data_IF_405725899308
#
_entry.id   IF_405725899308
#
_cell.length_a   1.000
_cell.length_b   1.000
_cell.length_c   1.000
_cell.angle_alpha   90.00
_cell.angle_beta   90.00
_cell.angle_gamma   90.00
#
_symmetry.space_group_name_H-M   'P 1'
#
loop_
_entity.id
_entity.type
_entity.pdbx_description
1 polymer ?
#
# COMPACT_ATOMS: atom_id res chain seq x y z
N UNK A 1 29.22 1.11 4.32
CA UNK A 1 28.64 1.47 2.58
C UNK A 1 29.42 3.45 2.51
N UNK A 2 29.85 3.35 1.39
CA UNK A 2 30.10 4.91 1.55
C UNK A 2 29.35 5.67 0.99
N UNK A 3 28.99 6.83 1.24
CA UNK A 3 27.63 7.94 1.04
C UNK A 3 27.47 7.92 -0.33
N UNK A 4 28.71 7.78 -1.54
CA UNK A 4 28.61 7.99 -2.70
C UNK A 4 27.86 6.86 -3.33
N UNK A 5 28.51 5.45 -2.92
CA UNK A 5 28.39 4.20 -3.30
C UNK A 5 26.45 4.22 -3.49
N UNK A 6 26.10 4.85 -2.20
CA UNK A 6 24.74 4.59 -1.82
C UNK A 6 24.21 5.82 -2.78
N UNK A 7 24.72 7.31 -2.94
CA UNK A 7 23.49 8.24 -4.19
C UNK A 7 23.93 8.28 -5.44
N UNK A 8 24.87 7.30 -5.56
CA UNK A 8 25.37 6.64 -7.13
C UNK A 8 24.03 5.56 -7.10
N UNK A 9 24.13 4.77 -6.40
CA UNK A 9 22.68 3.41 -6.32
C UNK A 9 21.30 4.25 -6.62
N UNK A 10 21.16 5.31 -5.76
CA UNK A 10 19.49 5.64 -5.97
C UNK A 10 19.94 6.11 -7.79
N UNK A 11 20.83 7.11 -7.83
CA UNK A 11 20.55 7.60 -8.85
C UNK A 11 20.26 6.53 -10.16
N UNK A 12 21.41 5.65 -10.06
CA UNK A 12 21.34 4.74 -11.03
C UNK A 12 20.05 3.76 -11.17
N UNK A 13 19.17 3.54 -9.89
CA UNK A 13 17.86 2.96 -9.77
C UNK A 13 17.15 3.98 -10.58
N UNK A 14 16.99 5.73 -10.54
CA UNK A 14 16.12 6.24 -10.83
C UNK A 14 16.44 6.74 -12.22
N UNK A 15 17.52 6.68 -12.83
CA UNK A 15 17.55 6.59 -13.97
C UNK A 15 17.00 5.93 -14.59
N UNK A 16 16.80 4.53 -14.27
CA UNK A 16 15.79 3.23 -14.91
C UNK A 16 14.20 3.60 -15.08
N UNK A 17 14.37 4.23 -13.92
CA UNK A 17 12.45 4.67 -13.81
C UNK A 17 12.24 5.65 -14.85
N UNK A 18 13.19 6.55 -15.09
CA UNK A 18 12.75 7.62 -16.22
C UNK A 18 12.89 6.56 -17.69
N UNK A 19 13.79 5.89 -17.48
CA UNK A 19 13.42 5.34 -18.89
C UNK A 19 12.75 3.95 -19.46
N UNK A 20 11.63 4.02 -18.41
CA UNK A 20 10.76 3.02 -18.09
C UNK A 20 9.32 3.65 -18.68
N UNK A 21 8.96 4.75 -18.92
CA UNK A 21 8.11 5.80 -19.17
C UNK A 21 7.54 5.50 -17.93
N UNK A 22 8.27 5.40 -16.51
CA UNK A 22 7.41 5.70 -15.74
C UNK A 22 7.86 7.32 -14.57
N UNK A 23 6.50 7.67 -14.16
CA UNK A 23 6.61 9.27 -13.84
C UNK A 23 6.73 9.17 -12.15
N UNK A 24 7.70 9.87 -11.90
CA UNK A 24 7.81 10.49 -10.47
C UNK A 24 6.60 11.71 -9.94
N UNK A 25 6.07 11.08 -9.42
CA UNK A 25 5.25 11.72 -8.86
C UNK A 25 5.83 12.93 -7.82
N UNK A 26 5.87 12.43 -6.63
CA UNK A 26 6.64 12.81 -5.98
C UNK A 26 8.02 12.46 -4.95
N UNK A 27 8.52 12.92 -4.10
CA UNK A 27 9.76 12.67 -2.80
C UNK A 27 8.69 12.05 -1.30
N UNK A 28 8.81 11.36 -0.74
CA UNK A 28 8.34 10.88 0.46
C UNK A 28 9.55 11.09 1.64
N UNK A 29 8.60 11.42 2.93
CA UNK A 29 9.50 11.97 4.13
C UNK A 29 9.48 10.28 4.88
N UNK A 30 10.78 9.19 4.31
CA UNK A 30 11.14 8.31 5.53
C UNK A 30 12.17 8.95 6.23
N UNK A 31 11.81 8.34 7.94
CA UNK A 31 13.45 8.51 8.67
C UNK A 31 13.88 7.06 8.10
N UNK A 32 15.27 7.36 7.31
CA UNK A 32 16.24 6.24 7.52
C UNK A 32 16.30 5.78 6.08
N UNK A 33 16.34 6.60 5.16
CA UNK A 33 16.32 6.62 3.29
C UNK A 33 15.67 7.36 2.45
N UNK A 34 16.01 7.74 1.45
CA UNK A 34 15.37 8.29 0.39
C UNK A 34 13.73 7.59 0.07
N UNK A 35 12.88 8.15 -0.44
CA UNK A 35 11.63 7.66 -0.86
C UNK A 35 11.16 8.20 -2.11
N UNK A 36 10.16 7.74 -3.13
CA UNK A 36 10.12 8.33 -4.33
C UNK A 36 8.69 7.02 -4.34
N UNK A 37 7.94 8.31 -5.44
CA UNK A 37 6.25 7.08 -5.42
C UNK A 37 6.71 7.71 -6.87
N UNK A 38 6.04 6.83 -7.75
CA UNK A 38 6.58 6.12 -8.88
C UNK A 38 5.34 5.93 -9.45
N UNK A 39 4.47 6.24 -10.65
CA UNK A 39 3.32 6.01 -11.43
C UNK A 39 3.93 5.29 -12.19
N UNK A 40 2.86 4.12 -12.47
CA UNK A 40 3.50 3.11 -13.58
C UNK A 40 1.64 2.44 -13.83
N UNK A 41 1.58 2.55 -15.38
CA UNK A 41 0.18 1.61 -15.61
C UNK A 41 -0.74 1.76 -14.74
N UNK A 42 -1.16 3.10 -14.13
CA UNK A 42 -2.05 3.58 -13.49
C UNK A 42 -2.00 2.97 -11.63
N UNK A 43 -0.68 2.24 -11.73
CA UNK A 43 -0.31 1.95 -10.11
C UNK A 43 0.43 2.97 -9.47
N UNK A 44 0.60 3.49 -8.57
CA UNK A 44 1.26 3.77 -7.51
C UNK A 44 2.31 3.13 -6.93
N UNK A 45 3.40 3.20 -7.27
CA UNK A 45 4.69 2.34 -6.29
C UNK A 45 5.23 3.57 -5.82
N UNK A 46 5.69 2.50 -4.43
CA UNK A 46 6.91 3.08 -3.77
C UNK A 46 8.08 2.69 -3.63
N UNK A 47 9.03 3.37 -4.15
CA UNK A 47 10.56 3.43 -4.51
C UNK A 47 11.10 3.50 -2.62
N UNK A 48 11.37 2.27 -1.90
CA UNK A 48 12.20 2.70 -0.72
C UNK A 48 14.11 2.80 -0.52
N UNK A 49 14.59 3.56 -0.58
CA UNK A 49 16.18 3.54 -0.47
C UNK A 49 16.71 3.56 0.85
N UNK A 50 16.61 2.66 1.53
CA UNK A 50 17.02 2.37 3.02
C UNK A 50 18.75 3.33 2.90
N UNK A 51 19.16 4.04 4.01
CA UNK A 51 20.57 3.88 3.82
C UNK A 51 21.23 2.50 4.82
N UNK A 52 20.99 2.11 5.56
CA UNK A 52 21.47 0.72 6.78
C UNK A 52 21.45 -0.40 5.41
N UNK A 53 20.79 -0.93 4.36
CA UNK A 53 20.65 -1.86 3.34
C UNK A 53 21.04 -1.71 2.63
N UNK A 54 21.16 -3.07 1.91
CA UNK A 54 22.48 -3.29 0.51
C UNK A 54 20.82 -3.71 -0.64
N UNK A 55 19.89 -2.90 -0.16
CA UNK A 55 18.46 -3.64 -1.36
C UNK A 55 17.74 -2.20 -1.20
N UNK A 56 16.92 -1.77 -2.08
CA UNK A 56 15.95 -1.07 -2.02
C UNK A 56 14.57 -2.15 -2.35
N UNK A 57 13.50 -1.49 -1.98
CA UNK A 57 12.19 -2.16 -2.07
C UNK A 57 11.43 -1.10 -2.87
N UNK A 58 10.73 -1.58 -3.93
CA UNK A 58 9.79 -1.21 -4.99
C UNK A 58 8.65 -1.58 -4.14
N UNK A 59 7.35 -1.17 -3.40
CA UNK A 59 6.29 -1.69 -3.07
C UNK A 59 4.83 -0.47 -3.77
N UNK A 60 3.86 -2.34 -3.34
CA UNK A 60 2.41 -1.45 -3.69
C UNK A 60 1.60 -1.45 -2.36
N UNK A 61 0.99 -0.62 -1.69
CA UNK A 61 0.08 -0.82 -1.10
C UNK A 61 -1.42 -0.75 -0.99
N UNK A 62 -2.16 -1.73 -0.87
CA UNK A 62 -3.74 -1.61 -0.95
C UNK A 62 -4.11 -1.47 0.08
N UNK A 63 -4.67 -0.31 0.97
CA UNK A 63 -5.29 -0.23 2.02
C UNK A 63 -7.12 0.19 1.81
N UNK A 64 -7.65 -0.75 2.51
CA UNK A 64 -9.38 -0.82 2.42
C UNK A 64 -9.32 0.58 3.49
N UNK A 65 -8.78 1.04 4.18
CA UNK A 65 -9.21 2.49 4.77
C UNK A 65 -8.97 3.68 3.52
N UNK A 66 -8.06 3.52 3.17
CA UNK A 66 -7.58 4.64 1.79
C UNK A 66 -8.95 4.56 0.84
N UNK A 67 -9.38 3.57 0.45
CA UNK A 67 -10.55 3.30 -0.73
C UNK A 67 -11.58 3.80 0.44
N UNK A 68 -11.71 3.54 1.61
CA UNK A 68 -13.25 4.07 1.89
C UNK A 68 -13.20 5.68 2.34
N UNK A 69 -12.33 6.41 2.67
CA UNK A 69 -11.92 7.43 2.76
C UNK A 69 -12.32 8.52 1.21
N UNK A 70 -11.67 7.89 0.72
CA UNK A 70 -11.85 8.40 -1.11
C UNK A 70 -13.25 8.34 -1.45
N UNK A 71 -13.77 7.21 -1.28
CA UNK A 71 -15.24 7.07 -1.55
C UNK A 71 -16.31 8.02 -0.19
N UNK A 72 -15.99 8.23 0.42
CA UNK A 72 -16.78 8.95 1.62
C UNK A 72 -16.30 10.66 1.43
N UNK A 73 -14.91 10.88 0.84
CA UNK A 73 -15.03 12.27 -0.16
C UNK A 73 -15.81 12.49 -1.00
N UNK A 74 -16.21 11.44 -1.93
CA UNK A 74 -16.45 11.50 -3.43
C UNK A 74 -18.17 11.65 -3.02
N UNK A 75 -18.65 10.50 -1.85
CA UNK A 75 -19.94 10.65 -1.82
C UNK A 75 -20.05 10.90 -0.18
N UNK A 76 -20.19 11.85 0.57
CA UNK A 76 -20.60 11.89 1.95
C UNK A 76 -21.65 11.47 2.10
N UNK A 77 -22.80 11.45 1.74
CA UNK A 77 -24.11 10.37 2.09
C UNK A 77 -23.91 8.90 2.68
N UNK A 78 -23.32 8.68 2.25
CA UNK A 78 -22.23 6.87 2.48
C UNK A 78 -21.90 7.52 3.96
N UNK A 79 -20.72 7.93 3.77
CA UNK A 79 -20.41 8.59 5.27
C UNK A 79 -21.21 9.09 6.61
N UNK A 80 -22.18 9.49 5.93
CA UNK A 80 -23.23 10.11 6.90
C UNK A 80 -24.31 8.52 7.99
N UNK A 81 -24.52 8.06 6.69
CA UNK A 81 -25.39 7.01 6.56
C UNK A 81 -24.52 5.91 7.90
N UNK A 82 -23.23 5.50 7.37
CA UNK A 82 -22.67 5.21 8.71
C UNK A 82 -22.11 5.43 10.02
N UNK A 83 -21.68 6.72 10.00
CA UNK A 83 -21.57 7.61 11.34
C UNK A 83 -23.02 7.16 12.29
N UNK A 84 -24.46 7.52 11.86
CA UNK A 84 -25.69 7.59 12.34
C UNK A 84 -25.75 5.30 12.66
N UNK A 85 -24.77 4.34 11.66
CA UNK A 85 -24.82 3.03 11.62
C UNK A 85 -24.20 2.61 13.24
N UNK A 86 -23.23 3.85 13.45
CA UNK A 86 -22.04 3.25 14.59
C UNK A 86 -22.63 4.09 15.55
N UNK A 87 -23.20 4.85 15.53
CA UNK A 87 -23.69 5.74 16.68
C UNK A 87 -21.98 7.40 17.15
N UNK A 88 -21.82 7.58 16.08
CA UNK A 88 -20.51 8.06 16.31
C UNK A 88 -20.88 9.64 16.86
N UNK A 89 -20.00 10.12 17.89
CA UNK A 89 -20.26 11.61 18.36
C UNK A 89 -19.75 12.30 17.70
N UNK A 90 -20.02 13.01 16.51
CA UNK A 90 -19.54 14.28 15.93
C UNK A 90 -18.82 15.43 16.31
N UNK A 91 -19.76 15.99 17.56
CA UNK A 91 -19.73 17.00 18.34
C UNK A 91 -17.90 17.21 18.68
N UNK A 92 -17.31 16.30 18.72
CA UNK A 92 -15.67 16.27 19.34
C UNK A 92 -14.61 15.85 18.47
N UNK A 93 -14.98 15.25 17.39
CA UNK A 93 -14.07 15.14 16.42
C UNK A 93 -14.15 16.13 14.81
N UNK A 94 -13.30 16.35 14.02
CA UNK A 94 -12.80 16.65 13.28
C UNK A 94 -12.82 15.70 12.00
N UNK A 95 -13.30 16.50 10.74
CA UNK A 95 -13.65 15.76 9.40
C UNK A 95 -13.38 14.49 9.04
N UNK A 96 -11.59 14.97 9.36
CA UNK A 96 -10.34 13.63 8.85
C UNK A 96 -10.48 12.47 9.44
N UNK A 97 -10.58 12.94 11.04
CA UNK A 97 -11.02 11.87 11.92
C UNK A 97 -12.27 11.04 11.93
N UNK A 98 -13.26 11.62 10.95
CA UNK A 98 -14.49 11.15 11.04
C UNK A 98 -14.59 10.00 10.38
N UNK A 99 -14.08 10.09 8.94
CA UNK A 99 -13.22 9.33 7.81
C UNK A 99 -12.81 7.93 8.52
N UNK A 100 -11.84 8.36 9.18
CA UNK A 100 -11.29 7.16 9.52
C UNK A 100 -11.67 6.36 11.20
N UNK A 101 -12.61 7.52 11.84
CA UNK A 101 -12.98 6.15 12.57
C UNK A 101 -14.25 5.38 12.11
N UNK A 102 -14.78 6.06 11.04
CA UNK A 102 -16.22 5.44 10.42
C UNK A 102 -15.36 4.26 9.15
N UNK A 103 -14.05 3.98 8.88
CA UNK A 103 -13.18 3.56 8.24
C UNK A 103 -13.08 2.39 9.30
N UNK A 104 -12.31 2.68 10.33
CA UNK A 104 -12.28 1.60 11.40
C UNK A 104 -12.97 0.78 11.56
N UNK A 105 -14.30 1.05 12.32
CA UNK A 105 -15.68 0.38 12.41
C UNK A 105 -15.97 -0.10 10.99
N UNK A 106 -15.88 0.25 9.82
CA UNK A 106 -16.27 -0.80 8.87
C UNK A 106 -15.11 -1.90 8.71
N UNK A 107 -14.02 -1.97 8.56
CA UNK A 107 -13.18 -2.79 8.88
C UNK A 107 -13.21 -3.86 9.69
N UNK A 108 -13.84 -3.50 11.01
CA UNK A 108 -14.24 -4.46 12.30
C UNK A 108 -15.66 -5.54 12.09
N UNK A 109 -16.30 -4.85 10.91
CA UNK A 109 -16.81 -5.59 10.10
C UNK A 109 -16.64 -6.91 9.27
N UNK A 110 -15.34 -6.94 8.85
CA UNK A 110 -15.03 -8.05 8.27
C UNK A 110 -14.80 -8.81 8.85
N UNK A 111 -14.95 -10.28 8.40
CA UNK A 111 -15.13 -11.60 9.42
C UNK A 111 -13.58 -11.85 9.02
N UNK A 112 -12.96 -12.75 10.40
CA UNK A 112 -12.15 -13.43 10.10
C UNK A 112 -11.68 -14.68 8.79
N UNK A 113 -13.36 -14.99 8.39
CA UNK A 113 -13.09 -15.75 7.31
C UNK A 113 -12.84 -15.24 6.59
N UNK A 114 -13.32 -14.31 6.53
CA UNK A 114 -12.93 -13.57 4.61
C UNK A 114 -11.79 -12.86 5.06
N UNK A 115 -11.16 -12.23 5.86
CA UNK A 115 -9.51 -12.27 5.61
C UNK A 115 -8.76 -12.93 5.32
N UNK A 116 -9.06 -14.65 5.69
CA UNK A 116 -8.35 -15.77 5.55
C UNK A 116 -8.46 -16.09 4.26
N UNK A 117 -9.57 -16.17 3.46
CA UNK A 117 -10.02 -16.41 2.40
C UNK A 117 -9.13 -15.25 1.25
N UNK A 118 -8.83 -14.05 1.45
CA UNK A 118 -8.00 -13.36 0.92
C UNK A 118 -6.57 -13.74 1.04
N UNK A 119 -6.05 -13.74 2.38
CA UNK A 119 -5.08 -14.52 1.97
C UNK A 119 -4.56 -15.88 1.38
N UNK A 120 -5.21 -16.57 1.42
CA UNK A 120 -5.06 -18.20 0.60
C UNK A 120 -4.93 -17.97 -0.85
N UNK A 121 -6.26 -16.87 -0.99
CA UNK A 121 -6.00 -16.53 -2.86
C UNK A 121 -4.47 -15.73 -3.11
N UNK A 122 -3.98 -15.12 -2.61
CA UNK A 122 -2.80 -14.12 -2.26
C UNK A 122 -1.84 -15.01 -2.31
N UNK A 123 -1.41 -15.59 -1.30
CA UNK A 123 -0.07 -16.77 -1.08
C UNK A 123 -0.20 -17.34 -1.96
N UNK A 124 -1.74 -18.10 -2.77
CA UNK A 124 -1.27 -19.14 -3.61
C UNK A 124 -0.30 -18.33 -5.28
N UNK A 125 -0.44 -17.09 -5.24
CA UNK A 125 -0.06 -15.86 -6.13
C UNK A 125 1.70 -16.03 -5.84
N UNK A 126 1.48 -15.43 -4.29
CA UNK A 126 3.30 -14.82 -3.86
C UNK A 126 4.01 -16.42 -4.35
N UNK A 127 3.75 -17.32 -3.83
CA UNK A 127 4.72 -18.61 -3.91
C UNK A 127 5.18 -18.63 -5.80
N UNK A 128 4.67 -18.36 -6.39
CA UNK A 128 5.19 -17.95 -8.08
C UNK A 128 6.32 -16.91 -8.17
N UNK A 129 5.98 -15.69 -7.15
CA UNK A 129 6.71 -14.47 -7.58
C UNK A 129 8.06 -14.36 -6.85
N UNK A 130 8.66 -13.32 -7.11
CA UNK A 130 9.71 -12.90 -6.12
C UNK A 130 9.75 -11.85 -4.75
N UNK A 131 8.07 -11.53 -4.81
CA UNK A 131 7.78 -10.83 -3.81
C UNK A 131 7.19 -10.79 -2.71
N UNK A 132 7.39 -9.95 -1.89
CA UNK A 132 6.95 -10.21 -0.46
C UNK A 132 5.98 -9.55 -0.16
N UNK A 133 4.95 -10.44 0.32
CA UNK A 133 3.47 -9.68 1.37
C UNK A 133 3.61 -9.87 2.17
N UNK A 134 2.84 -8.71 2.92
CA UNK A 134 3.04 -8.05 4.17
C UNK A 134 1.30 -7.63 4.48
N UNK A 135 0.64 -8.11 6.08
CA UNK A 135 -0.72 -7.60 6.17
C UNK A 135 -0.16 -6.00 6.73
N UNK A 136 -0.99 -5.28 6.36
CA UNK A 136 -1.14 -3.98 6.61
C UNK A 136 -2.22 -4.33 7.88
N UNK A 137 -1.82 -2.97 8.82
CA UNK A 137 -3.40 -2.87 9.48
C UNK A 137 -3.28 -1.21 10.00
N UNK A 138 -4.41 -1.30 10.81
CA UNK A 138 -5.14 -0.03 11.10
C UNK A 138 -5.38 0.41 12.83
N UNK A 139 -4.87 1.07 13.30
CA UNK A 139 -5.07 1.13 14.92
C UNK A 139 -6.46 2.48 14.97
N UNK A 140 -7.25 2.31 16.24
CA UNK A 140 -8.02 2.54 16.54
C UNK A 140 -7.80 4.11 16.65
N UNK A 141 -8.16 5.19 15.81
CA UNK A 141 -7.63 6.68 15.86
C UNK A 141 -8.39 7.06 17.07
N UNK A 142 -8.90 6.59 17.77
CA UNK A 142 -10.00 6.89 18.96
C UNK A 142 -8.88 7.27 20.17
N UNK A 143 -8.16 6.27 20.29
CA UNK A 143 -7.11 5.19 21.66
C UNK A 143 -5.97 4.98 21.17
N UNK A 144 -5.37 5.50 22.24
CA UNK A 144 -3.91 4.72 22.09
C UNK A 144 -3.81 3.41 22.49
N UNK A 145 -4.52 2.77 21.74
CA UNK A 145 -4.81 1.03 22.37
C UNK A 145 -3.83 0.64 21.20
N UNK A 146 -3.24 -0.74 21.65
CA UNK A 146 -2.72 -2.20 20.88
C UNK A 146 -3.31 -2.67 20.22
N UNK A 147 -4.01 -2.53 20.16
CA UNK A 147 -5.48 -3.67 19.08
C UNK A 147 -5.25 -2.91 17.59
N UNK A 148 -4.80 -3.64 17.21
CA UNK A 148 -4.85 -3.54 15.66
C UNK A 148 -5.66 -4.12 14.50
N UNK A 149 -6.58 -3.84 13.96
CA UNK A 149 -7.26 -4.40 12.60
C UNK A 149 -6.29 -4.79 11.50
N UNK A 150 -6.39 -5.36 10.61
CA UNK A 150 -6.30 -6.07 9.63
C UNK A 150 -6.85 -4.86 8.69
N UNK A 151 -6.04 -3.83 7.66
CA UNK A 151 -6.45 -2.94 6.57
C UNK A 151 -5.84 -3.08 5.09
N UNK A 152 -5.62 -4.75 4.92
CA UNK A 152 -5.33 -4.51 3.89
C UNK A 152 -4.03 -4.97 3.36
N UNK A 153 -2.99 -5.13 2.37
CA UNK A 153 -2.04 -5.60 1.77
C UNK A 153 -0.77 -5.00 1.37
N UNK A 154 0.38 -4.95 1.43
CA UNK A 154 1.80 -4.56 1.27
C UNK A 154 2.83 -5.74 0.10
N UNK A 155 2.76 -5.72 -0.83
CA UNK A 155 3.39 -5.96 -1.81
C UNK A 155 4.64 -5.61 -1.57
N UNK A 156 5.88 -5.96 -1.94
CA UNK A 156 7.11 -5.47 -2.21
C UNK A 156 8.09 -6.33 -3.03
N UNK A 157 8.77 -5.75 -3.82
CA UNK A 157 9.89 -6.41 -4.62
C UNK A 157 11.11 -6.31 -4.58
N UNK A 158 12.19 -6.67 -4.25
CA UNK A 158 13.64 -6.29 -3.97
C UNK A 158 14.22 -6.32 -5.10
N UNK A 159 14.97 -4.65 -4.91
CA UNK A 159 16.32 -4.41 -6.20
C UNK A 159 17.49 -4.55 -5.53
N UNK A 160 18.71 -5.37 -5.95
CA UNK A 160 20.06 -5.44 -5.38
C UNK A 160 20.81 -4.25 -5.99
N UNK A 161 20.63 -2.93 -6.14
CA UNK A 161 21.33 -1.97 -7.28
C UNK A 161 23.01 -2.18 -7.13
N UNK A 162 23.32 -2.91 -5.85
CA UNK A 162 25.18 -2.97 -5.10
C UNK A 162 25.43 -4.24 -5.53
N UNK A 163 24.26 -5.15 -6.28
CA UNK A 163 24.70 -6.84 -7.32
C UNK A 163 25.61 -6.44 -8.62
N UNK A 164 26.57 -6.86 -8.81
CA UNK A 164 27.50 -7.40 -10.33
C UNK A 164 25.79 -7.39 -11.25
N UNK A 165 25.78 -6.90 -11.89
CA UNK A 165 24.90 -7.35 -13.12
C UNK A 165 23.17 -6.81 -12.78
N UNK A 166 23.08 -6.18 -11.69
CA UNK A 166 21.70 -4.83 -11.84
C UNK A 166 21.96 -3.94 -13.01
N UNK A 167 20.79 -3.70 -13.85
CA UNK A 167 20.35 -3.62 -14.67
C UNK A 167 18.85 -2.80 -15.47
N UNK A 168 19.12 -2.21 -16.20
CA UNK A 168 17.46 -1.67 -16.38
C UNK A 168 16.37 -2.89 -16.04
N UNK A 169 16.77 -4.12 -17.17
CA UNK A 169 15.82 -5.33 -17.51
C UNK A 169 15.51 -5.84 -15.76
N UNK A 170 16.39 -6.04 -14.79
CA UNK A 170 15.87 -6.11 -13.84
C UNK A 170 15.28 -5.23 -12.68
N UNK A 171 15.32 -3.71 -12.82
CA UNK A 171 14.26 -3.58 -12.67
C UNK A 171 12.75 -3.42 -12.97
N UNK A 172 12.67 -3.24 -14.48
CA UNK A 172 11.51 -3.47 -15.33
C UNK A 172 10.40 -4.94 -14.88
N UNK A 173 11.73 -5.47 -14.79
CA UNK A 173 11.33 -7.39 -14.32
C UNK A 173 10.56 -7.09 -12.94
N UNK A 174 11.18 -6.26 -11.63
CA UNK A 174 10.77 -6.79 -10.31
C UNK A 174 9.84 -5.29 -10.72
N UNK A 175 9.50 -4.60 -11.00
CA UNK A 175 8.38 -3.83 -11.00
C UNK A 175 7.05 -4.30 -12.21
N UNK A 176 7.15 -4.94 -12.72
CA UNK A 176 6.15 -6.16 -13.64
C UNK A 176 5.65 -6.79 -12.59
N UNK A 177 6.27 -7.37 -11.89
CA UNK A 177 6.20 -8.61 -10.95
C UNK A 177 5.39 -7.86 -10.05
N UNK A 178 5.85 -6.77 -9.43
CA UNK A 178 5.17 -5.98 -8.15
C UNK A 178 3.36 -5.65 -8.39
N UNK A 179 3.72 -5.37 -10.11
CA UNK A 179 2.21 -4.93 -10.12
C UNK A 179 1.18 -6.03 -10.95
N UNK A 180 2.18 -7.00 -11.33
CA UNK A 180 0.82 -8.42 -11.34
C UNK A 180 0.57 -9.07 -10.43
N UNK A 181 1.36 -8.96 -9.18
CA UNK A 181 0.93 -9.44 -7.87
C UNK A 181 -0.22 -8.35 -7.30
N UNK A 182 -0.17 -7.16 -7.62
CA UNK A 182 -1.19 -6.06 -7.16
C UNK A 182 -2.70 -5.83 -7.67
N UNK A 183 -2.43 -6.15 -8.80
CA UNK A 183 -3.65 -6.24 -9.35
C UNK A 183 -4.39 -7.91 -9.23
N UNK A 184 -3.72 -8.80 -8.63
CA UNK A 184 -4.39 -10.32 -8.48
C UNK A 184 -4.87 -9.65 -6.85
N UNK A 185 -4.38 -8.85 -5.73
CA UNK A 185 -5.12 -7.78 -4.88
C UNK A 185 -5.46 -7.53 -4.47
N UNK A 186 -5.81 -6.30 -5.72
CA UNK A 186 -6.93 -5.69 -5.65
C UNK A 186 -8.32 -6.63 -6.07
N UNK A 187 -7.90 -7.37 -6.76
CA UNK A 187 -9.02 -8.42 -7.38
C UNK A 187 -9.30 -9.11 -6.16
N UNK A 188 -8.93 -9.41 -5.11
CA UNK A 188 -9.25 -10.41 -4.14
C UNK A 188 -9.79 -9.36 -3.34
N UNK A 189 -9.18 -8.31 -3.13
CA UNK A 189 -9.69 -7.65 -1.74
C UNK A 189 -11.10 -6.85 -2.72
N UNK A 190 -11.51 -6.79 -4.05
CA UNK A 190 -12.60 -5.79 -3.91
C UNK A 190 -13.78 -7.01 -3.62
N UNK A 191 -13.53 -8.15 -4.00
CA UNK A 191 -14.81 -9.19 -3.49
C UNK A 191 -15.53 -8.99 -1.91
N UNK A 192 -14.24 -8.29 -1.20
CA UNK A 192 -15.11 -8.18 0.29
C UNK A 192 -16.87 -7.25 0.06
N UNK A 193 -17.13 -7.64 0.92
CA UNK A 193 -18.97 -7.15 0.89
C UNK A 193 -18.93 -5.86 1.44
N UNK A 194 -18.20 -5.51 2.16
CA UNK A 194 -18.02 -4.20 2.23
C UNK A 194 -17.75 -3.13 1.43
N UNK A 195 -16.78 -3.32 0.75
CA UNK A 195 -16.11 -2.49 -0.34
C UNK A 195 -17.71 -2.76 -2.04
N UNK A 196 -18.19 -4.03 -1.70
CA UNK A 196 -19.61 -4.40 -2.55
C UNK A 196 -20.50 -3.36 -2.55
N UNK A 197 -20.77 -3.10 -1.22
CA UNK A 197 -22.01 -2.56 -0.59
C UNK A 197 -21.68 -0.91 -1.01
N UNK A 198 -20.05 -0.56 -0.97
CA UNK A 198 -20.38 0.96 -1.29
C UNK A 198 -20.12 1.33 -2.96
N UNK A 199 -20.17 0.30 -3.42
CA UNK A 199 -20.00 0.19 -4.86
C UNK A 199 -18.76 0.34 -5.89
N UNK A 200 -17.18 -0.39 -5.15
CA UNK A 200 -16.29 -0.37 -5.68
C UNK A 200 -15.68 -1.79 -6.44
#
# INVERSE_FOLDING_TARGET
MGADDYYDSVGQVLAYVLSSSDRIKTQGARKGGLNFYIQRDGILLELYCPTDRRYFSLSYDHRISELLRVKYDDEPQILRGHIERYNIEENRIGDQNLNDIVSYNRISDIEEQDVDDVYQNIQSYAIHSDCRIRDLKMRDPRENKDEELWDGIQISGLLYPFENGFSPRKYERTAQEVISVAKQVEDAIKRLDILEEIGY
#
